data_IF_197417463487
#
_entry.id   IF_197417463487
#
_cell.length_a   1.000
_cell.length_b   1.000
_cell.length_c   1.000
_cell.angle_alpha   90.00
_cell.angle_beta   90.00
_cell.angle_gamma   90.00
#
_symmetry.space_group_name_H-M   'P 1'
#
loop_
_entity.id
_entity.type
_entity.pdbx_description
1 polymer ?
#
# COMPACT_ATOMS: atom_id res chain seq x y z
N UNK A 1 20.65 -23.12 -38.69
CA UNK A 1 21.38 -23.86 -37.31
C UNK A 1 21.11 -22.64 -36.23
N UNK A 2 20.14 -22.95 -35.27
CA UNK A 2 20.17 -22.10 -34.01
C UNK A 2 19.44 -19.98 -33.95
N UNK A 3 18.19 -19.86 -34.02
CA UNK A 3 17.49 -18.66 -33.41
C UNK A 3 18.69 -18.56 -32.39
N UNK A 4 18.88 -17.55 -32.55
CA UNK A 4 19.21 -16.71 -31.28
C UNK A 4 17.67 -15.48 -30.55
N UNK A 5 17.35 -16.63 -29.56
CA UNK A 5 16.35 -16.04 -28.99
C UNK A 5 17.08 -15.03 -27.63
N UNK A 6 17.05 -13.76 -27.87
CA UNK A 6 17.16 -12.70 -26.77
C UNK A 6 16.90 -12.84 -26.07
N UNK A 7 16.79 -13.63 -24.74
CA UNK A 7 15.58 -13.97 -23.82
C UNK A 7 15.17 -12.57 -23.27
N UNK A 8 14.26 -12.65 -23.40
CA UNK A 8 13.16 -11.20 -22.49
C UNK A 8 13.78 -11.53 -21.15
N UNK A 9 14.37 -11.11 -20.44
CA UNK A 9 14.64 -10.34 -19.04
C UNK A 9 14.72 -9.81 -19.22
N UNK A 10 12.93 -8.50 -19.13
CA UNK A 10 12.50 -7.59 -18.79
C UNK A 10 12.52 -7.86 -17.23
N UNK A 11 13.96 -7.60 -16.61
CA UNK A 11 13.75 -7.40 -15.08
C UNK A 11 12.55 -6.88 -14.67
N UNK A 12 11.69 -7.92 -13.73
CA UNK A 12 10.31 -7.74 -13.64
C UNK A 12 11.20 -6.61 -12.26
N UNK A 13 10.46 -4.94 -12.73
CA UNK A 13 10.67 -3.95 -12.42
C UNK A 13 9.64 -4.15 -11.24
N UNK A 14 10.15 -4.62 -9.76
CA UNK A 14 9.35 -4.60 -9.13
C UNK A 14 10.52 -3.03 -8.21
N UNK A 15 10.26 -2.21 -9.26
CA UNK A 15 10.10 -0.75 -8.82
C UNK A 15 8.99 -1.16 -7.87
N UNK A 16 8.90 -0.99 -6.96
CA UNK A 16 7.41 -0.37 -5.46
C UNK A 16 7.27 0.62 -6.36
N UNK A 17 5.86 0.28 -6.90
CA UNK A 17 5.22 1.66 -6.94
C UNK A 17 5.04 1.46 -5.41
N UNK A 18 5.00 2.71 -4.69
CA UNK A 18 5.02 2.98 -3.53
C UNK A 18 3.10 3.34 -3.68
N UNK A 19 2.49 2.58 -3.41
CA UNK A 19 0.95 2.70 -3.79
C UNK A 19 0.82 3.89 -2.56
N UNK A 20 0.51 4.78 -3.03
CA UNK A 20 0.73 6.12 -1.86
C UNK A 20 -0.77 5.80 -1.12
N UNK A 21 -1.17 6.01 0.43
CA UNK A 21 -1.83 5.63 0.94
C UNK A 21 -2.82 6.47 0.21
N UNK A 22 -4.38 5.93 0.13
CA UNK A 22 -5.57 6.94 -0.16
C UNK A 22 -6.65 6.18 0.73
N UNK A 23 -7.66 7.75 0.72
CA UNK A 23 -8.31 7.79 1.75
C UNK A 23 -9.07 6.29 2.23
N UNK A 24 -9.75 5.81 0.39
CA UNK A 24 -10.27 3.90 0.87
C UNK A 24 -9.55 3.11 1.05
N UNK A 25 -7.96 2.95 1.20
CA UNK A 25 -6.97 2.16 1.94
C UNK A 25 -7.54 2.47 3.29
N UNK A 26 -6.95 3.72 3.81
CA UNK A 26 -7.39 4.26 5.07
C UNK A 26 -8.66 3.51 5.93
N UNK A 27 -9.90 3.85 5.30
CA UNK A 27 -10.85 3.62 5.37
C UNK A 27 -10.93 2.19 5.74
N UNK A 28 -10.36 1.22 5.11
CA UNK A 28 -10.48 -0.33 5.10
C UNK A 28 -9.76 -1.03 6.75
N UNK A 29 -8.68 0.43 6.91
CA UNK A 29 -7.33 -0.28 7.80
C UNK A 29 -8.49 0.29 8.89
N UNK A 30 -8.96 1.54 9.18
CA UNK A 30 -9.98 1.88 9.88
C UNK A 30 -11.25 0.93 10.78
N UNK A 31 -11.93 0.60 9.75
CA UNK A 31 -12.78 -1.38 9.75
C UNK A 31 -12.48 -1.93 9.88
N UNK A 32 -11.16 -2.30 9.89
CA UNK A 32 -10.70 -3.81 10.60
C UNK A 32 -10.45 -3.27 12.34
N UNK A 33 -9.70 -2.13 12.33
CA UNK A 33 -9.63 -1.92 13.88
C UNK A 33 -10.43 -1.68 14.55
N UNK A 34 -11.55 -1.13 14.50
CA UNK A 34 -13.06 -1.36 14.72
C UNK A 34 -13.61 -2.72 15.05
N UNK A 35 -13.07 -3.70 13.87
CA UNK A 35 -14.03 -4.80 14.17
C UNK A 35 -13.21 -5.81 14.86
N UNK A 36 -11.57 -5.49 15.56
CA UNK A 36 -10.86 -6.08 16.08
C UNK A 36 -10.15 -5.42 17.00
N UNK A 37 -11.30 -4.86 17.99
CA UNK A 37 -10.09 -3.66 18.94
C UNK A 37 -8.87 -3.60 19.77
N UNK A 38 -9.23 -5.34 20.09
CA UNK A 38 -7.58 -6.05 20.79
C UNK A 38 -6.48 -6.25 20.16
N UNK A 39 -6.56 -6.16 18.63
CA UNK A 39 -5.59 -6.46 18.14
C UNK A 39 -4.40 -5.43 17.99
N UNK A 40 -3.22 -5.98 17.84
CA UNK A 40 -2.06 -4.98 17.95
C UNK A 40 -1.79 -4.21 16.99
N UNK A 41 -2.18 -3.92 16.24
CA UNK A 41 -3.06 -2.74 15.00
C UNK A 41 -3.57 -1.58 15.52
N UNK A 42 -4.85 -2.17 15.90
CA UNK A 42 -6.13 -0.92 16.31
C UNK A 42 -5.00 -0.57 18.17
N UNK A 43 -4.84 -0.82 18.78
CA UNK A 43 -4.00 -0.72 20.16
C UNK A 43 -2.47 0.39 19.77
N UNK A 44 -2.09 0.36 18.20
CA UNK A 44 -0.71 0.77 18.34
C UNK A 44 -0.96 2.08 17.57
N UNK A 45 -2.62 2.48 17.32
CA UNK A 45 -3.09 3.60 16.60
C UNK A 45 -2.45 3.56 14.97
N UNK A 46 -2.64 2.54 14.22
CA UNK A 46 -2.02 2.30 12.62
C UNK A 46 -2.60 2.91 12.18
N UNK A 47 -4.25 2.83 12.24
CA UNK A 47 -5.44 3.69 11.31
C UNK A 47 -5.32 5.11 11.00
N UNK A 48 -5.01 5.57 12.91
CA UNK A 48 -5.00 7.04 12.68
C UNK A 48 -3.78 7.40 11.56
N UNK A 49 -2.50 6.72 11.86
CA UNK A 49 -1.57 6.87 10.38
C UNK A 49 -1.85 7.13 9.66
N UNK A 50 -2.44 5.78 8.69
CA UNK A 50 -3.32 5.66 8.05
C UNK A 50 -3.96 6.35 7.45
N UNK A 51 -4.94 7.30 8.13
CA UNK A 51 -5.84 8.47 7.64
C UNK A 51 -5.31 9.88 7.50
N UNK A 52 -3.97 9.66 8.52
CA UNK A 52 -3.08 10.84 8.13
C UNK A 52 -2.15 11.01 6.43
N UNK A 53 -2.04 9.82 6.23
CA UNK A 53 -0.79 9.40 5.22
C UNK A 53 -1.84 9.84 3.93
N UNK A 54 -3.45 9.18 4.08
CA UNK A 54 -4.07 9.70 3.08
C UNK A 54 -4.69 10.85 3.50
N UNK A 55 -4.81 11.95 4.15
CA UNK A 55 -4.84 13.24 4.04
C UNK A 55 -3.78 14.16 3.20
N UNK A 56 -2.39 13.55 3.72
CA UNK A 56 -1.25 14.43 2.85
C UNK A 56 -1.35 13.74 1.50
N UNK A 57 -1.69 12.65 1.25
CA UNK A 57 -1.10 12.07 -0.31
C UNK A 57 -2.31 12.94 -0.98
N UNK A 58 -3.40 13.27 -0.75
CA UNK A 58 -4.45 14.36 -1.43
C UNK A 58 -4.26 15.13 -1.41
N UNK A 59 -3.62 16.36 -0.53
CA UNK A 59 -2.92 17.36 -0.55
C UNK A 59 -1.87 17.70 -1.36
N UNK A 60 -1.42 16.34 -2.07
CA UNK A 60 -0.34 16.48 -3.13
C UNK A 60 -0.43 16.32 -4.46
N UNK A 61 -2.11 16.33 -4.69
CA UNK A 61 -2.11 16.56 -6.05
C UNK A 61 -2.85 17.87 -6.48
#
# INVERSE_FOLDING_TARGET
MATAHGSLWKEVHTMGRETPMNHEAAERISAAAERDPDSPAAQSGFDDRAQQAADRNDDAD
#
